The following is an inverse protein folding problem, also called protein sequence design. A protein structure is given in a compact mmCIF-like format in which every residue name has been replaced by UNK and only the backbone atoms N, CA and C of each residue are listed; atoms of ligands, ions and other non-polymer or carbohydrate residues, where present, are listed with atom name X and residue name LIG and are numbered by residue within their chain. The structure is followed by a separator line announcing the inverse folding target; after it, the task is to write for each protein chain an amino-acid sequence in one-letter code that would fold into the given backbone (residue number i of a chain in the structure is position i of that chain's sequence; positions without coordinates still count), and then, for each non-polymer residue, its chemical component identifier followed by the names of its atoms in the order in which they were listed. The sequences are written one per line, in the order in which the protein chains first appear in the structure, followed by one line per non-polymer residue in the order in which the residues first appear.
data_IF_172982361845
#
_entry.id   IF_172982361845
#
_cell.length_a   1.000
_cell.length_b   1.000
_cell.length_c   1.000
_cell.angle_alpha   90.00
_cell.angle_beta   90.00
_cell.angle_gamma   90.00
#
_symmetry.space_group_name_H-M   'P 1'
#
loop_
_entity.id
_entity.type
_entity.pdbx_description
1 polymer ?
#
# COMPACT_ATOMS: atom_id res chain seq x y z
N UNK A 1 -6.78 28.76 -1.05
CA UNK A 1 -6.36 27.98 -1.60
C UNK A 1 -7.08 27.83 -2.99
N UNK A 2 -5.95 27.51 -4.02
CA UNK A 2 -6.22 27.99 -5.46
C UNK A 2 -7.00 27.06 -6.06
N UNK A 3 -8.06 27.17 -6.49
CA UNK A 3 -8.61 26.88 -7.49
C UNK A 3 -8.31 26.69 -8.80
N UNK A 4 -6.82 25.67 -8.89
CA UNK A 4 -6.13 25.27 -10.38
C UNK A 4 -7.64 24.74 -11.05
N UNK A 5 -8.23 25.00 -11.82
CA UNK A 5 -8.48 25.46 -13.45
C UNK A 5 -7.85 24.86 -14.22
N UNK A 6 -7.32 23.94 -14.41
CA UNK A 6 -6.40 23.52 -15.77
C UNK A 6 -8.17 23.21 -16.88
N UNK A 7 -7.82 24.06 -17.47
CA UNK A 7 -9.34 23.96 -18.55
C UNK A 7 -9.46 22.18 -19.17
N UNK A 8 -10.63 21.49 -19.26
CA UNK A 8 -10.70 20.80 -19.91
C UNK A 8 -9.69 20.16 -20.67
N UNK A 9 -8.51 20.39 -20.90
CA UNK A 9 -7.44 19.77 -21.82
C UNK A 9 -6.34 18.74 -21.79
N UNK A 10 -7.04 17.65 -22.25
CA UNK A 10 -6.54 16.22 -22.24
C UNK A 10 -5.30 16.32 -23.38
N UNK A 11 -4.42 16.13 -23.50
CA UNK A 11 -3.79 16.20 -24.83
C UNK A 11 -3.98 15.15 -26.07
N UNK A 12 -3.18 15.17 -26.85
CA UNK A 12 -4.03 14.45 -28.30
C UNK A 12 -4.29 13.06 -28.06
N UNK A 13 -2.93 12.02 -27.71
CA UNK A 13 -3.70 10.83 -26.90
C UNK A 13 -4.54 10.49 -26.40
N UNK A 14 -4.71 11.50 -25.65
CA UNK A 14 -5.97 11.09 -24.43
C UNK A 14 -7.80 11.10 -25.28
N UNK A 15 -7.68 12.12 -26.45
CA UNK A 15 -8.16 12.29 -27.36
C UNK A 15 -8.44 11.25 -28.65
N UNK A 16 -7.42 10.36 -29.01
CA UNK A 16 -7.43 9.19 -29.53
C UNK A 16 -7.69 8.08 -28.75
N UNK A 17 -7.39 8.10 -27.37
CA UNK A 17 -7.65 6.81 -26.30
C UNK A 17 -9.67 6.84 -26.13
N UNK A 18 -9.62 8.37 -26.67
CA UNK A 18 -11.44 8.44 -26.04
C UNK A 18 -12.20 7.55 -27.69
N UNK A 19 -12.12 8.35 -28.53
CA UNK A 19 -11.85 8.04 -30.07
C UNK A 19 -12.24 6.51 -29.94
N UNK A 20 -11.15 5.66 -29.95
CA UNK A 20 -10.61 4.13 -30.10
C UNK A 20 -11.89 3.03 -28.81
N UNK A 21 -11.99 4.00 -27.56
CA UNK A 21 -12.98 3.44 -27.03
C UNK A 21 -14.14 3.75 -26.92
N UNK A 22 -14.61 5.14 -27.69
CA UNK A 22 -16.12 4.74 -28.05
C UNK A 22 -16.46 4.02 -29.09
N UNK A 23 -15.54 3.61 -30.21
CA UNK A 23 -15.98 2.75 -31.02
C UNK A 23 -15.55 1.28 -30.52
N UNK A 24 -15.09 1.58 -29.50
CA UNK A 24 -15.05 -0.30 -28.92
C UNK A 24 -13.78 -0.89 -30.11
N UNK A 25 -13.14 -0.19 -30.05
CA UNK A 25 -11.68 -0.19 -30.96
C UNK A 25 -10.11 -1.24 -30.52
N UNK A 26 -9.53 -1.83 -30.76
CA UNK A 26 -8.44 -2.25 -30.56
C UNK A 26 -6.98 -0.91 -31.01
N UNK A 27 -6.09 -0.73 -30.10
CA UNK A 27 -4.99 0.21 -30.75
C UNK A 27 -4.10 -0.74 -31.55
N UNK A 28 -4.74 -0.62 -32.98
CA UNK A 28 -3.71 -0.99 -34.14
C UNK A 28 -3.66 0.12 -34.92
N UNK A 29 -2.59 -0.21 -36.39
CA UNK A 29 -2.96 0.84 -37.16
C UNK A 29 -4.17 1.04 -38.60
N UNK A 30 -4.82 0.15 -38.41
CA UNK A 30 -6.20 0.11 -38.71
C UNK A 30 -7.15 0.79 -37.92
N UNK A 31 -7.73 0.25 -36.76
CA UNK A 31 -8.60 1.51 -36.13
C UNK A 31 -7.72 2.49 -36.07
N UNK A 32 -6.50 3.47 -35.65
CA UNK A 32 -6.11 4.25 -36.02
C UNK A 32 -6.74 5.22 -37.41
N UNK A 33 -6.85 4.57 -38.42
CA UNK A 33 -7.40 5.07 -39.53
C UNK A 33 -8.37 5.19 -39.80
N UNK A 34 -9.15 4.31 -38.86
CA UNK A 34 -10.81 4.20 -38.89
C UNK A 34 -11.51 5.62 -37.93
N UNK A 35 -10.07 6.14 -37.08
CA UNK A 35 -10.81 7.42 -36.32
C UNK A 35 -10.23 8.80 -36.82
N UNK A 36 -9.70 8.24 -38.00
CA UNK A 36 -8.18 9.58 -38.27
C UNK A 36 -9.46 11.28 -39.11
N UNK A 37 -10.51 10.38 -39.48
CA UNK A 37 -11.48 11.30 -39.88
C UNK A 37 -11.96 12.17 -38.11
N UNK A 38 -12.33 11.76 -37.75
CA UNK A 38 -13.03 12.24 -36.15
C UNK A 38 -12.14 12.69 -35.92
N UNK A 39 -10.69 12.46 -35.79
CA UNK A 39 -9.41 13.20 -34.78
C UNK A 39 -9.39 14.67 -35.46
N UNK A 40 -9.69 14.32 -36.71
CA UNK A 40 -9.51 16.06 -37.34
C UNK A 40 -10.68 16.83 -37.65
N UNK A 41 -11.66 16.22 -37.27
CA UNK A 41 -13.13 16.83 -36.56
C UNK A 41 -13.09 17.56 -35.65
N UNK A 42 -12.44 16.56 -34.85
CA UNK A 42 -12.31 17.29 -33.65
C UNK A 42 -10.99 18.82 -33.27
N UNK A 43 -10.04 18.23 -34.10
CA UNK A 43 -9.10 19.46 -34.14
C UNK A 43 -9.80 20.91 -35.08
N UNK A 44 -11.26 20.41 -35.25
CA UNK A 44 -11.50 21.75 -36.61
C UNK A 44 -12.05 22.52 -35.62
N UNK A 45 -12.83 21.47 -34.54
CA UNK A 45 -14.04 22.24 -33.51
C UNK A 45 -13.07 23.18 -32.16
N UNK A 46 -11.58 23.09 -32.40
CA UNK A 46 -11.04 23.54 -31.57
C UNK A 46 -10.82 25.38 -31.54
N UNK A 47 -12.34 26.19 -31.35
CA UNK A 47 -11.92 27.54 -31.82
C UNK A 47 -10.78 27.74 -30.03
N UNK A 48 -9.46 29.09 -30.85
CA UNK A 48 -9.00 29.82 -29.63
C UNK A 48 -8.44 28.87 -28.36
N UNK A 49 -7.19 28.09 -28.97
CA UNK A 49 -6.64 27.61 -28.25
C UNK A 49 -5.06 28.15 -28.41
N UNK A 50 -4.28 27.85 -27.52
CA UNK A 50 -3.04 28.28 -27.45
C UNK A 50 -1.86 27.40 -28.40
N UNK A 51 -1.19 28.26 -29.74
CA UNK A 51 -0.36 27.89 -30.63
C UNK A 51 0.52 26.50 -30.16
N UNK A 52 0.84 26.98 -28.99
CA UNK A 52 1.63 25.71 -28.78
C UNK A 52 0.97 24.07 -28.11
N UNK A 53 0.25 24.33 -27.99
CA UNK A 53 -0.89 22.80 -27.63
C UNK A 53 -1.54 22.58 -28.50
N UNK A 54 -2.14 23.06 -29.54
CA UNK A 54 -2.39 23.18 -31.16
C UNK A 54 -1.04 22.48 -32.30
N UNK A 55 0.11 23.03 -31.98
CA UNK A 55 0.80 22.13 -32.44
C UNK A 55 1.36 20.61 -32.25
N UNK A 56 0.90 20.20 -30.95
CA UNK A 56 0.90 18.75 -30.72
C UNK A 56 0.08 17.73 -31.25
N UNK A 57 -1.17 18.52 -31.60
CA UNK A 57 -2.41 17.97 -32.17
C UNK A 57 -1.96 18.01 -33.78
N UNK A 58 -1.63 18.85 -34.30
CA UNK A 58 -0.79 18.92 -35.90
C UNK A 58 -0.27 18.05 -35.68
N UNK A 59 0.83 17.71 -35.03
CA UNK A 59 2.13 16.59 -35.23
C UNK A 59 1.57 14.94 -34.89
N UNK A 60 0.52 15.14 -34.10
CA UNK A 60 0.05 13.79 -34.23
C UNK A 60 -0.99 13.46 -35.70
N UNK A 61 -1.76 14.76 -35.77
CA UNK A 61 -2.76 14.68 -36.69
C UNK A 61 -2.11 14.11 -38.82
N UNK A 62 -0.63 14.46 -38.47
CA UNK A 62 0.17 14.71 -39.46
C UNK A 62 0.31 12.89 -39.79
N UNK A 63 0.82 12.22 -38.17
CA UNK A 63 0.90 10.63 -38.08
C UNK A 63 -0.25 9.89 -38.44
N UNK A 64 -1.50 10.28 -38.36
CA UNK A 64 -2.80 9.87 -38.81
C UNK A 64 -2.79 9.88 -40.03
N UNK A 65 -2.79 10.89 -40.71
CA UNK A 65 -2.76 11.18 -42.53
C UNK A 65 -1.84 9.70 -42.73
N UNK A 66 -0.71 10.15 -42.09
CA UNK A 66 0.28 8.82 -42.97
C UNK A 66 -0.56 7.40 -43.10
N UNK A 67 -0.67 7.34 -41.81
CA UNK A 67 -1.87 5.57 -41.46
C UNK A 67 -2.62 5.53 -42.19
N UNK A 68 -3.52 7.07 -42.28
CA UNK A 68 -5.24 6.96 -43.35
C UNK A 68 -4.34 6.53 -44.47
N UNK A 69 -3.57 7.10 -45.20
CA UNK A 69 -3.11 7.30 -46.46
C UNK A 69 -2.28 5.53 -46.90
N UNK A 70 -1.44 5.06 -45.94
CA UNK A 70 -0.96 3.57 -46.26
C UNK A 70 -2.19 2.87 -45.95
N UNK A 71 -3.33 3.17 -45.05
CA UNK A 71 -4.29 1.97 -45.14
C UNK A 71 -5.20 1.99 -46.55
N UNK A 72 -5.11 2.79 -47.02
CA UNK A 72 -6.04 3.20 -48.75
C UNK A 72 -5.03 2.92 -49.78
N UNK A 73 -3.95 2.53 -49.65
CA UNK A 73 -3.07 2.61 -50.76
C UNK A 73 -1.95 1.67 -50.40
N UNK A 74 -2.24 0.38 -50.45
CA UNK A 74 -1.62 -0.67 -50.11
C UNK A 74 -0.39 -1.11 -50.96
N UNK A 75 0.03 -0.25 -51.89
CA UNK A 75 1.29 0.30 -52.63
C UNK A 75 2.35 1.30 -52.21
N UNK A 76 1.77 2.09 -51.24
CA UNK A 76 2.18 2.89 -50.52
C UNK A 76 3.71 2.85 -49.86
N UNK A 77 4.89 2.80 -50.50
CA UNK A 77 5.98 2.78 -49.62
C UNK A 77 6.48 3.71 -48.90
N UNK A 78 6.20 3.43 -47.51
CA UNK A 78 6.55 4.39 -46.45
C UNK A 78 8.52 4.49 -46.15
N UNK A 79 8.86 5.59 -45.83
CA UNK A 79 10.70 5.75 -45.59
C UNK A 79 10.13 4.53 -44.14
N UNK A 80 11.22 4.20 -43.67
CA UNK A 80 11.59 3.72 -42.67
C UNK A 80 11.19 4.53 -41.19
N UNK A 81 11.72 6.02 -41.28
CA UNK A 81 11.23 6.91 -40.42
C UNK A 81 9.62 6.65 -40.66
N UNK A 82 9.06 7.40 -41.37
CA UNK A 82 7.62 7.14 -41.11
C UNK A 82 6.89 5.75 -41.19
N UNK A 83 7.69 4.69 -40.96
CA UNK A 83 7.31 3.47 -40.19
C UNK A 83 7.43 3.24 -38.76
N UNK A 84 8.61 3.72 -38.62
CA UNK A 84 8.49 3.99 -36.90
C UNK A 84 8.48 5.45 -36.22
N UNK A 85 7.86 5.72 -37.07
CA UNK A 85 6.90 7.26 -36.38
C UNK A 85 5.36 6.30 -36.24
N UNK A 86 4.56 5.70 -37.04
CA UNK A 86 3.61 4.82 -37.20
C UNK A 86 3.53 4.10 -35.07
N UNK A 87 4.80 2.92 -35.67
CA UNK A 87 5.24 2.35 -34.10
C UNK A 87 4.97 2.85 -33.08
N UNK A 88 5.78 4.15 -33.15
CA UNK A 88 5.78 4.69 -31.52
C UNK A 88 4.81 5.09 -31.12
N UNK A 89 3.38 5.83 -32.55
CA UNK A 89 2.21 6.33 -31.59
C UNK A 89 1.99 5.52 -31.35
N UNK A 90 1.33 3.86 -31.38
CA UNK A 90 0.95 2.69 -31.05
C UNK A 90 1.53 2.73 -30.02
N UNK A 91 3.19 2.37 -30.32
CA UNK A 91 3.40 2.04 -28.46
C UNK A 91 3.25 3.27 -27.26
N UNK A 92 3.38 4.41 -27.86
CA UNK A 92 2.83 5.53 -26.65
C UNK A 92 1.34 5.51 -26.21
N UNK A 93 0.08 4.79 -27.16
CA UNK A 93 -0.96 4.68 -26.64
C UNK A 93 -1.39 3.67 -26.02
N UNK A 94 -0.98 2.53 -26.11
CA UNK A 94 -0.84 1.06 -25.32
C UNK A 94 -0.29 1.37 -23.94
N UNK A 95 1.34 2.29 -24.13
CA UNK A 95 1.26 2.62 -22.54
C UNK A 95 0.91 3.94 -21.61
N UNK A 96 -0.03 5.20 -22.91
CA UNK A 96 -1.07 6.05 -22.18
C UNK A 96 -2.46 5.30 -21.77
N UNK A 97 -2.64 3.98 -22.10
CA UNK A 97 -4.04 3.09 -21.45
C UNK A 97 -3.67 2.79 -20.50
N UNK A 98 -2.15 2.52 -20.02
CA UNK A 98 -2.04 1.45 -19.08
C UNK A 98 -1.47 2.47 -17.72
N UNK A 99 -1.35 3.55 -18.32
CA UNK A 99 -0.94 4.86 -16.97
C UNK A 99 -2.17 5.09 -16.78
N UNK A 100 -3.44 5.54 -18.06
CA UNK A 100 -5.06 6.23 -17.48
C UNK A 100 -5.02 5.09 -16.81
N UNK A 101 -5.20 3.62 -16.45
CA UNK A 101 -6.08 2.71 -16.07
C UNK A 101 -5.45 2.61 -14.81
N UNK A 102 -3.84 2.77 -14.33
CA UNK A 102 -3.53 2.84 -13.16
C UNK A 102 -3.52 3.82 -12.26
N UNK A 103 -4.41 5.31 -12.89
CA UNK A 103 -4.73 6.85 -12.13
C UNK A 103 -5.75 6.57 -11.20
N UNK A 104 -6.71 5.49 -12.02
CA UNK A 104 -7.82 5.22 -11.37
C UNK A 104 -7.65 4.32 -10.08
N UNK A 105 -6.63 3.24 -10.29
CA UNK A 105 -6.48 2.63 -9.09
C UNK A 105 -5.59 3.39 -8.25
N UNK A 106 -4.61 4.77 -8.71
CA UNK A 106 -4.11 5.34 -7.74
C UNK A 106 -5.00 6.87 -6.91
N UNK A 107 -5.59 6.97 -7.67
CA UNK A 107 -6.70 8.09 -7.09
C UNK A 107 -7.70 7.34 -5.98
N UNK A 108 -7.93 6.38 -6.17
CA UNK A 108 -8.71 5.31 -4.78
C UNK A 108 -8.10 5.51 -3.96
N UNK A 109 -6.54 5.08 -4.04
CA UNK A 109 -5.55 5.00 -3.05
C UNK A 109 -5.55 6.32 -2.29
N UNK A 110 -4.90 7.23 -2.93
CA UNK A 110 -5.23 8.62 -2.76
C UNK A 110 -6.42 9.66 -2.16
N UNK A 111 -7.68 8.49 -2.05
CA UNK A 111 -8.38 9.14 -1.77
C UNK A 111 -8.91 8.94 -0.41
N UNK A 112 -8.02 7.46 -0.35
CA UNK A 112 -8.14 6.99 1.44
C UNK A 112 -7.74 7.74 2.24
N UNK A 113 -6.83 8.72 1.66
CA UNK A 113 -6.35 9.79 2.92
C UNK A 113 -5.17 9.32 4.12
N UNK A 114 -5.01 7.77 3.81
CA UNK A 114 -3.45 7.39 4.31
C UNK A 114 -2.28 7.84 4.03
N UNK A 115 -2.21 9.04 4.92
CA UNK A 115 -0.97 9.44 5.02
C UNK A 115 0.27 9.18 5.78
N UNK A 116 1.27 8.56 5.11
CA UNK A 116 2.51 8.77 6.51
C UNK A 116 3.23 9.91 6.47
N UNK A 117 3.56 10.48 7.85
CA UNK A 117 3.94 11.37 8.52
C UNK A 117 5.42 11.51 8.58
N UNK A 118 6.19 11.39 7.93
CA UNK A 118 7.55 11.61 7.97
C UNK A 118 8.21 12.33 9.13
N UNK A 119 8.90 12.26 10.29
CA UNK A 119 9.77 13.50 10.82
C UNK A 119 10.59 13.95 10.27
N UNK A 120 9.70 15.62 9.88
CA UNK A 120 10.64 16.71 9.32
C UNK A 120 11.92 16.30 9.60
N UNK A 121 12.94 15.92 8.56
CA UNK A 121 14.00 15.50 8.06
C UNK A 121 14.62 17.31 9.25
N UNK A 122 15.12 17.05 10.35
CA UNK A 122 16.12 17.75 11.29
C UNK A 122 17.23 17.24 10.61
N UNK A 123 18.36 18.33 9.88
CA UNK A 123 19.35 17.98 9.46
C UNK A 123 20.49 17.93 10.79
N UNK A 124 20.82 16.69 10.97
CA UNK A 124 21.86 17.20 12.06
C UNK A 124 22.70 18.51 11.97
N UNK A 125 22.51 19.39 12.20
CA UNK A 125 23.17 20.54 12.02
C UNK A 125 24.64 20.27 12.86
N UNK A 126 25.57 19.92 11.89
CA UNK A 126 27.25 19.78 12.58
C UNK A 126 27.53 20.22 13.92
N UNK A 127 27.19 19.36 14.86
CA UNK A 127 27.33 19.48 16.35
C UNK A 127 28.48 20.85 16.88
N UNK A 128 27.49 21.79 16.65
CA UNK A 128 28.17 23.81 16.72
C UNK A 128 29.62 22.90 18.03
N UNK A 129 30.85 23.32 17.55
CA UNK A 129 31.37 23.41 18.60
C UNK A 129 31.10 24.48 20.08
N UNK A 130 30.73 23.85 20.61
CA UNK A 130 30.43 25.17 21.82
C UNK A 130 31.47 25.99 22.31
N UNK A 131 31.82 26.95 21.78
CA UNK A 131 32.08 27.87 22.39
C UNK A 131 31.91 28.59 23.32
N UNK A 132 32.36 28.48 24.42
CA UNK A 132 31.64 29.09 26.07
C UNK A 132 31.95 30.80 25.91
N UNK A 133 30.85 31.77 25.83
CA UNK A 133 30.86 33.01 25.96
C UNK A 133 31.95 33.21 26.57
N UNK A 134 32.82 34.80 26.41
CA UNK A 134 34.25 34.92 27.73
C UNK A 134 33.26 35.83 28.85
N UNK A 135 31.75 35.63 29.16
CA UNK A 135 31.73 35.89 30.38
C UNK A 135 31.49 34.60 31.06
N UNK A 136 31.73 33.66 30.77
CA UNK A 136 31.42 32.25 31.53
C UNK A 136 32.41 32.19 32.98
N UNK A 137 31.71 32.34 33.73
CA UNK A 137 32.45 32.07 34.98
C UNK A 137 32.39 30.81 35.74
N UNK A 138 33.66 30.70 36.75
CA UNK A 138 33.44 29.08 37.47
C UNK A 138 32.03 29.30 38.62
N UNK A 139 31.71 30.40 38.86
CA UNK A 139 30.62 30.64 39.78
C UNK A 139 29.46 30.47 38.88
N UNK A 140 29.36 30.90 37.36
CA UNK A 140 27.96 30.65 36.59
C UNK A 140 27.90 28.73 36.52
N UNK A 141 29.16 28.17 36.38
CA UNK A 141 28.76 26.39 36.03
C UNK A 141 28.61 26.07 36.97
N UNK A 142 28.78 26.55 38.52
CA UNK A 142 28.81 25.90 39.84
C UNK A 142 27.13 26.12 40.06
N UNK A 143 26.40 27.07 39.83
CA UNK A 143 25.02 27.28 40.34
C UNK A 143 23.94 26.71 39.56
N UNK A 144 24.54 26.48 37.95
CA UNK A 144 23.84 25.63 37.06
C UNK A 144 24.03 24.32 37.05
N UNK A 145 25.02 23.33 37.80
CA UNK A 145 25.01 22.41 37.97
C UNK A 145 24.58 21.88 39.54
N UNK A 146 24.70 23.01 40.08
CA UNK A 146 23.67 22.54 41.82
C UNK A 146 21.79 22.81 41.22
N UNK A 147 21.61 23.45 39.94
CA UNK A 147 20.15 23.30 39.69
C UNK A 147 19.76 21.91 38.88
N UNK A 148 20.53 21.30 38.38
CA UNK A 148 20.14 20.43 37.63
C UNK A 148 20.72 19.32 38.68
N UNK A 149 21.21 19.40 39.40
CA UNK A 149 21.37 17.99 40.82
C UNK A 149 20.13 18.45 41.56
N UNK A 150 19.50 19.45 41.67
CA UNK A 150 18.41 19.55 42.54
C UNK A 150 17.03 18.96 41.60
N UNK A 151 17.07 19.20 40.23
CA UNK A 151 16.05 19.05 39.53
C UNK A 151 16.10 17.70 39.37
N UNK A 152 17.32 16.49 39.03
CA UNK A 152 17.59 15.32 39.20
C UNK A 152 17.37 14.26 40.36
N UNK A 153 17.46 15.02 41.43
CA UNK A 153 17.39 14.64 42.54
C UNK A 153 15.68 14.47 43.10
N UNK A 154 15.25 15.87 42.54
CA UNK A 154 13.36 15.42 42.87
C UNK A 154 12.87 14.73 41.52
N UNK A 155 13.75 14.12 40.54
CA UNK A 155 13.29 12.76 39.43
C UNK A 155 13.42 11.33 40.25
N UNK A 156 12.23 10.91 41.19
CA UNK A 156 12.11 9.47 41.39
C UNK A 156 11.75 8.43 40.20
N UNK A 157 13.12 8.01 40.14
CA UNK A 157 12.74 7.40 38.82
C UNK A 157 12.09 5.89 39.42
N UNK A 158 10.54 5.97 39.44
CA UNK A 158 9.60 4.66 39.89
C UNK A 158 10.17 3.38 38.60
N UNK A 159 10.73 2.58 39.36
CA UNK A 159 11.27 1.37 38.94
C UNK A 159 10.48 0.14 38.84
N UNK A 160 9.90 0.40 37.55
CA UNK A 160 8.99 -0.81 36.83
C UNK A 160 9.28 -1.71 36.53
N UNK A 161 9.28 -2.98 37.55
CA UNK A 161 9.72 -4.10 37.37
C UNK A 161 8.47 -4.74 36.50
N UNK A 162 9.70 -4.69 34.94
CA UNK A 162 9.10 -5.83 34.20
C UNK A 162 9.02 -6.41 34.66
N UNK A 163 7.32 -7.34 34.98
CA UNK A 163 7.64 -8.60 35.25
C UNK A 163 7.77 -9.44 33.50
N UNK A 164 8.67 -10.52 33.59
CA UNK A 164 9.29 -11.19 32.75
C UNK A 164 8.14 -12.40 33.05
N UNK A 165 7.49 -13.16 32.40
CA UNK A 165 6.92 -13.87 32.03
C UNK A 165 7.17 -15.11 31.33
N UNK A 166 7.46 -16.49 32.02
CA UNK A 166 8.45 -16.59 30.96
C UNK A 166 7.74 -17.79 29.85
N UNK A 167 7.48 -17.55 28.68
CA UNK A 167 6.64 -18.18 27.66
C UNK A 167 6.77 -19.90 27.97
N UNK A 168 7.43 -20.74 28.04
CA UNK A 168 7.34 -21.75 28.12
C UNK A 168 6.64 -22.36 29.30
N UNK A 169 6.52 -21.85 30.33
CA UNK A 169 5.58 -21.75 31.62
C UNK A 169 3.93 -22.13 30.93
N UNK A 170 4.30 -20.64 30.06
CA UNK A 170 2.62 -20.37 29.88
C UNK A 170 1.94 -21.39 28.65
N UNK A 171 2.89 -22.51 28.01
CA UNK A 171 2.90 -23.29 26.77
C UNK A 171 2.26 -24.07 27.53
N UNK A 172 2.83 -24.48 28.56
CA UNK A 172 2.52 -25.86 29.68
C UNK A 172 1.07 -25.16 30.37
N UNK A 173 1.21 -24.62 30.78
CA UNK A 173 -0.45 -24.02 31.32
C UNK A 173 -1.56 -24.02 30.67
N UNK A 174 -1.07 -23.92 29.11
CA UNK A 174 -2.24 -23.64 28.02
C UNK A 174 -2.28 -25.44 27.23
N UNK A 175 -1.50 -26.19 27.61
CA UNK A 175 -1.30 -27.88 26.81
C UNK A 175 -2.28 -28.18 28.10
N UNK A 176 -1.91 -28.11 29.43
CA UNK A 176 -2.93 -28.46 30.82
C UNK A 176 -4.30 -28.16 30.78
N UNK A 177 -4.61 -26.85 30.33
CA UNK A 177 -5.55 -26.84 30.36
C UNK A 177 -6.52 -27.39 29.07
N UNK A 178 -5.77 -27.32 27.82
CA UNK A 178 -6.54 -27.88 26.48
C UNK A 178 -6.81 -29.54 27.10
N UNK A 179 -6.08 -30.08 27.95
CA UNK A 179 -5.61 -31.42 28.10
C UNK A 179 -6.90 -31.90 29.30
N UNK A 180 -7.04 -31.41 30.56
CA UNK A 180 -7.03 -31.35 31.34
C UNK A 180 -8.90 -31.47 31.45
N UNK A 181 -9.79 -30.34 30.51
CA UNK A 181 -11.26 -30.42 30.06
C UNK A 181 -11.87 -31.84 29.68
N UNK A 182 -10.36 -32.74 29.52
CA UNK A 182 -11.43 -34.47 28.98
C UNK A 182 -11.43 -34.82 30.41
N UNK A 183 -11.54 -34.91 31.55
CA UNK A 183 -11.44 -35.40 32.93
C UNK A 183 -11.74 -35.35 33.88
N UNK A 184 -13.47 -34.84 33.48
CA UNK A 184 -14.74 -34.58 34.64
C UNK A 184 -15.60 -35.19 34.08
N UNK A 185 -16.43 -35.79 34.18
CA UNK A 185 -17.71 -36.61 34.28
C UNK A 185 -18.41 -36.63 32.76
N UNK A 186 -18.63 -38.16 32.45
CA UNK A 186 -19.16 -38.89 32.19
C UNK A 186 -20.34 -38.64 31.18
N UNK A 187 -20.34 -38.70 29.68
CA UNK A 187 -21.41 -39.65 29.33
C UNK A 187 -20.60 -40.14 27.59
N UNK A 188 -20.77 -41.24 27.55
CA UNK A 188 -19.39 -41.78 26.09
C UNK A 188 -19.96 -40.83 24.99
N UNK A 189 -18.54 -40.55 24.18
CA UNK A 189 -18.80 -40.31 22.71
C UNK A 189 -17.41 -39.43 22.69
N UNK A 190 -16.43 -39.99 22.18
CA UNK A 190 -15.20 -39.48 21.06
C UNK A 190 -15.32 -38.34 20.72
N UNK A 191 -15.87 -37.08 21.39
CA UNK A 191 -16.12 -35.58 20.43
C UNK A 191 -14.98 -34.88 21.62
N UNK A 192 -13.92 -34.59 20.37
CA UNK A 192 -12.89 -33.43 20.44
C UNK A 192 -13.43 -32.29 20.99
N UNK A 193 -12.72 -32.17 22.39
CA UNK A 193 -13.27 -30.86 22.93
C UNK A 193 -12.70 -29.43 21.87
N UNK A 194 -13.98 -28.48 22.01
CA UNK A 194 -13.43 -27.51 20.51
C UNK A 194 -13.53 -26.21 21.89
N UNK A 195 -12.41 -25.56 22.11
CA UNK A 195 -12.82 -24.36 23.15
C UNK A 195 -12.38 -23.34 21.77
N UNK A 196 -13.38 -22.20 21.88
CA UNK A 196 -13.09 -21.00 21.47
C UNK A 196 -12.14 -19.72 22.32
N UNK A 197 -11.31 -19.31 21.39
CA UNK A 197 -10.37 -18.18 21.88
C UNK A 197 -10.51 -17.25 22.44
N UNK A 198 -12.39 -16.63 21.81
CA UNK A 198 -12.43 -15.83 22.95
C UNK A 198 -13.12 -16.41 24.37
N UNK A 199 -12.90 -17.34 24.64
CA UNK A 199 -13.19 -17.73 26.07
C UNK A 199 -12.22 -17.82 27.00
N UNK A 200 -11.04 -17.89 26.08
CA UNK A 200 -9.56 -18.20 26.65
C UNK A 200 -9.04 -17.13 27.33
N UNK A 201 -9.75 -16.32 25.94
CA UNK A 201 -9.07 -14.41 26.70
C UNK A 201 -9.89 -13.43 27.10
N UNK A 202 -10.66 -14.23 27.47
CA UNK A 202 -11.82 -13.43 28.29
C UNK A 202 -11.46 -12.50 29.57
N UNK A 203 -11.37 -11.97 30.03
CA UNK A 203 -10.81 -11.19 31.29
C UNK A 203 -8.90 -10.83 31.15
N UNK A 204 -8.74 -11.65 30.58
CA UNK A 204 -7.21 -11.20 30.81
C UNK A 204 -6.63 -9.93 30.29
N UNK A 205 -5.40 -9.34 30.48
CA UNK A 205 -4.58 -8.26 29.94
C UNK A 205 -4.49 -8.58 28.82
N UNK A 206 -3.72 -7.12 28.14
CA UNK A 206 -3.50 -7.09 26.62
C UNK A 206 -1.98 -8.36 26.08
N UNK A 207 -0.96 -8.17 27.42
CA UNK A 207 0.15 -8.97 27.08
C UNK A 207 -0.40 -10.46 27.44
N UNK A 208 -1.07 -10.80 28.24
CA UNK A 208 -1.56 -11.97 28.27
C UNK A 208 -2.27 -12.35 27.50
N UNK A 209 -3.19 -11.77 26.56
CA UNK A 209 -3.91 -12.37 25.28
C UNK A 209 -2.78 -12.42 24.44
N UNK A 210 -1.83 -11.78 24.03
CA UNK A 210 -0.42 -11.64 22.70
C UNK A 210 0.10 -12.77 23.33
N UNK A 211 0.48 -13.04 24.39
CA UNK A 211 1.36 -14.48 25.05
C UNK A 211 0.22 -15.87 24.36
N UNK A 212 -1.07 -15.75 24.89
CA UNK A 212 -2.38 -16.64 24.31
C UNK A 212 -2.07 -16.80 23.61
N UNK A 213 -1.98 -15.89 22.44
CA UNK A 213 -1.97 -15.90 20.72
C UNK A 213 -0.47 -16.56 20.12
N UNK A 214 0.54 -16.03 20.64
CA UNK A 214 1.56 -16.75 20.38
C UNK A 214 1.93 -18.08 20.56
N UNK A 215 1.25 -18.56 21.85
CA UNK A 215 1.26 -19.67 22.36
C UNK A 215 0.51 -21.09 21.44
N UNK A 216 -0.63 -20.37 21.10
CA UNK A 216 -1.68 -21.24 19.86
C UNK A 216 -1.01 -21.43 18.48
N UNK A 217 -0.24 -20.25 18.46
CA UNK A 217 0.23 -20.05 16.84
C UNK A 217 1.44 -21.60 17.03
N UNK A 218 2.42 -21.21 18.40
CA UNK A 218 3.52 -22.28 18.26
C UNK A 218 2.93 -23.90 18.51
N UNK A 219 1.52 -23.55 19.27
CA UNK A 219 1.44 -25.06 18.88
C UNK A 219 0.40 -26.10 17.68
N UNK A 220 -0.30 -24.54 16.91
CA UNK A 220 -0.10 -25.37 15.84
C UNK A 220 1.40 -25.55 14.84
N UNK A 221 2.01 -24.98 14.75
CA UNK A 221 3.70 -25.30 14.42
C UNK A 221 4.02 -26.72 14.84
N UNK A 222 3.80 -27.22 16.01
CA UNK A 222 3.80 -28.30 16.46
C UNK A 222 2.84 -29.64 16.34
N UNK A 223 1.95 -29.12 15.53
CA UNK A 223 0.78 -30.16 14.77
C UNK A 223 -0.11 -30.68 16.07
N UNK A 224 0.17 -29.86 17.57
CA UNK A 224 -0.66 -30.92 18.63
C UNK A 224 -1.83 -30.18 18.38
N UNK A 225 -2.80 -29.46 17.49
CA UNK A 225 -3.72 -28.95 17.81
C UNK A 225 -4.18 -28.10 16.45
N UNK A 226 -5.52 -28.62 16.23
CA UNK A 226 -6.07 -28.06 15.38
C UNK A 226 -7.08 -26.71 15.41
N UNK A 227 -7.02 -25.88 14.22
CA UNK A 227 -7.97 -24.72 14.12
C UNK A 227 -8.62 -24.75 13.20
N UNK A 228 -9.84 -24.17 13.46
CA UNK A 228 -11.06 -23.68 12.23
C UNK A 228 -11.58 -22.60 12.39
N UNK A 229 -11.66 -21.49 11.70
CA UNK A 229 -11.92 -19.99 11.25
C UNK A 229 -12.64 -20.34 10.10
N UNK A 230 -14.07 -20.08 10.42
CA UNK A 230 -15.44 -19.64 9.33
C UNK A 230 -15.01 -18.22 8.51
N UNK A 231 -14.98 -17.31 9.16
CA UNK A 231 -14.62 -15.61 8.05
C UNK A 231 -13.30 -14.97 9.18
N UNK A 232 -13.13 -13.91 8.13
CA UNK A 232 -12.08 -13.17 8.68
C UNK A 232 -12.36 -12.50 10.01
N UNK A 233 -12.00 -12.97 11.21
CA UNK A 233 -12.10 -12.22 12.32
C UNK A 233 -13.29 -12.44 13.05
N UNK A 234 -13.52 -13.51 12.50
CA UNK A 234 -14.00 -14.28 13.16
C UNK A 234 -13.75 -15.13 14.44
N UNK A 235 -14.35 -15.86 15.40
CA UNK A 235 -13.67 -16.92 16.46
C UNK A 235 -13.01 -18.04 15.89
N UNK A 236 -11.39 -18.26 16.99
CA UNK A 236 -10.91 -19.29 16.65
C UNK A 236 -11.41 -20.46 17.05
N UNK A 237 -11.63 -21.18 17.02
CA UNK A 237 -11.88 -22.40 17.28
C UNK A 237 -10.71 -23.38 17.41
N UNK A 238 -10.53 -24.12 18.35
CA UNK A 238 -8.92 -24.64 19.26
C UNK A 238 -9.87 -25.88 19.16
N UNK A 239 -9.07 -27.00 18.78
CA UNK A 239 -9.07 -28.76 19.05
C UNK A 239 -8.19 -29.18 19.11
N UNK A 240 -8.04 -29.87 19.97
CA UNK A 240 -7.26 -31.00 20.05
C UNK A 240 -6.64 -31.75 19.03
N UNK A 241 -5.92 -32.61 18.24
CA UNK A 241 -5.79 -33.46 17.43
C UNK A 241 -5.66 -35.05 18.45
N UNK A 242 -7.25 -35.49 17.70
CA UNK A 242 -6.61 -37.08 18.23
C UNK A 242 -5.77 -37.73 17.63
N UNK A 243 -4.63 -38.19 17.86
CA UNK A 243 -3.83 -39.36 17.11
C UNK A 243 -4.77 -40.64 16.86
N UNK A 244 -5.10 -40.47 16.02
CA UNK A 244 -5.57 -42.20 15.07
C UNK A 244 -4.38 -42.71 15.34
N UNK A 245 -3.75 -43.93 16.56
CA UNK A 245 -3.58 -44.76 16.07
C UNK A 245 -3.89 -45.97 15.29
N UNK A 246 -3.40 -45.33 13.94
CA UNK A 246 -3.52 -46.37 12.89
C UNK A 246 -2.09 -47.74 13.20
N UNK A 247 -2.46 -48.93 14.33
CA UNK A 247 -2.54 -50.24 13.95
C UNK A 247 -2.90 -50.83 14.50
#
# INVERSE_FOLDING_TARGET
MYKLSINNFSGPLQKLLELIEEKELEITQVSLAQITADFLNYLKSLDKIEARVLADFVAVAAKLMVIKSKSLLPDLRLTPEEEKDIKDLEERLKLYKEFKNAEAGLKKVYAENKFSFSRKFLPVTDIGFFYPSSNLTINSIHSSLEKIYETTTALKFEKVERKMIDFKEYINQLFLRIGCLSTTKGDGLSSGYKSKFSDLSFGKKREEIIMLFLAVLYLIQDNLVKISQENHFSDIIIAKRSFDILN
#
